data_IF_708413676936
#
_entry.id   IF_708413676936
#
_cell.length_a   1.000
_cell.length_b   1.000
_cell.length_c   1.000
_cell.angle_alpha   90.00
_cell.angle_beta   90.00
_cell.angle_gamma   90.00
#
_symmetry.space_group_name_H-M   'P 1'
#
loop_
_entity.id
_entity.type
_entity.pdbx_description
1 polymer ?
#
# COMPACT_ATOMS: atom_id res chain seq x y z
N UNK A 1 37.61 -37.75 11.19
CA UNK A 1 36.72 -37.08 12.08
C UNK A 1 36.43 -35.86 12.93
N UNK A 2 35.44 -34.79 12.06
CA UNK A 2 35.33 -33.88 13.32
C UNK A 2 33.73 -33.63 13.10
N UNK A 3 33.33 -33.56 14.16
CA UNK A 3 32.30 -33.56 14.66
C UNK A 3 30.98 -32.41 14.04
N UNK A 4 29.70 -33.11 13.51
CA UNK A 4 28.83 -32.32 13.12
C UNK A 4 27.94 -31.92 14.65
N UNK A 5 28.04 -30.59 14.43
CA UNK A 5 27.52 -29.81 15.43
C UNK A 5 25.75 -30.39 15.53
N UNK A 6 25.06 -30.90 16.72
CA UNK A 6 23.81 -31.54 16.33
C UNK A 6 23.05 -29.93 17.01
N UNK A 7 22.45 -29.31 15.58
CA UNK A 7 21.38 -28.72 15.52
C UNK A 7 19.53 -29.72 16.55
N UNK A 8 19.72 -29.65 17.17
CA UNK A 8 18.83 -29.71 18.44
C UNK A 8 17.13 -29.46 17.74
N UNK A 9 17.01 -29.57 16.71
CA UNK A 9 15.46 -29.31 15.91
C UNK A 9 14.12 -29.77 16.72
N UNK A 10 13.44 -29.54 16.88
CA UNK A 10 12.54 -29.96 18.10
C UNK A 10 12.08 -31.10 16.81
N UNK A 11 12.07 -32.53 16.88
CA UNK A 11 11.52 -33.69 16.02
C UNK A 11 9.90 -33.02 15.37
N UNK A 12 9.52 -33.39 14.22
CA UNK A 12 8.11 -33.55 13.41
C UNK A 12 7.17 -33.65 14.02
N UNK A 13 7.16 -35.02 14.99
CA UNK A 13 6.58 -35.71 15.70
C UNK A 13 5.91 -34.72 17.12
N UNK A 14 7.27 -34.30 17.61
CA UNK A 14 7.28 -33.29 19.13
C UNK A 14 6.31 -32.12 18.53
N UNK A 15 6.61 -31.55 17.22
CA UNK A 15 5.76 -30.34 16.64
C UNK A 15 4.46 -30.31 16.56
N UNK A 16 4.14 -31.36 15.76
CA UNK A 16 2.99 -31.90 15.45
C UNK A 16 1.78 -31.98 17.10
N UNK A 17 2.55 -33.02 17.99
CA UNK A 17 2.26 -32.85 18.62
C UNK A 17 1.80 -31.29 19.94
N UNK A 18 2.59 -30.53 19.48
CA UNK A 18 2.42 -29.23 20.08
C UNK A 18 1.22 -28.54 19.49
N UNK A 19 1.04 -28.27 18.21
CA UNK A 19 0.18 -27.82 17.09
C UNK A 19 -0.97 -28.24 17.50
N UNK A 20 -1.19 -29.20 17.84
CA UNK A 20 -2.65 -30.59 18.19
C UNK A 20 -2.80 -29.58 19.69
N UNK A 21 -2.34 -29.70 20.51
CA UNK A 21 -2.55 -28.89 22.15
C UNK A 21 -2.58 -27.78 21.68
N UNK A 22 -2.07 -27.35 20.56
CA UNK A 22 -2.90 -25.62 20.31
C UNK A 22 -3.90 -25.34 19.71
N UNK A 23 -4.48 -26.46 18.65
CA UNK A 23 -5.53 -26.50 17.89
C UNK A 23 -6.80 -26.48 19.38
N UNK A 24 -6.24 -27.89 20.36
CA UNK A 24 -7.04 -28.11 21.36
C UNK A 24 -7.65 -26.98 22.29
N UNK A 25 -6.29 -26.01 22.73
CA UNK A 25 -6.46 -25.02 23.04
C UNK A 25 -7.28 -23.74 22.50
N UNK A 26 -7.09 -23.49 21.13
CA UNK A 26 -8.14 -22.61 20.69
C UNK A 26 -9.66 -23.48 20.00
N UNK A 27 -9.96 -24.83 20.19
CA UNK A 27 -10.60 -24.74 20.81
C UNK A 27 -12.00 -25.09 21.86
N UNK A 28 -11.24 -24.48 22.90
CA UNK A 28 -11.76 -24.67 24.79
C UNK A 28 -11.46 -23.11 24.91
N UNK A 29 -11.20 -22.24 23.93
CA UNK A 29 -10.95 -20.62 24.62
C UNK A 29 -12.02 -19.98 24.14
N UNK A 30 -12.51 -19.34 25.60
CA UNK A 30 -13.93 -18.40 24.92
C UNK A 30 -13.44 -17.45 24.19
N UNK A 31 -14.35 -16.33 23.67
CA UNK A 31 -14.29 -15.24 23.21
C UNK A 31 -13.42 -14.38 24.16
N UNK A 32 -13.14 -13.71 25.02
CA UNK A 32 -12.64 -12.74 25.71
C UNK A 32 -11.33 -13.25 26.09
N UNK A 33 -10.59 -14.67 26.07
CA UNK A 33 -9.45 -14.95 26.34
C UNK A 33 -8.90 -15.24 24.53
N UNK A 34 -9.64 -14.93 23.44
CA UNK A 34 -9.30 -15.37 22.04
C UNK A 34 -8.26 -14.70 21.67
N UNK A 35 -8.24 -13.03 21.57
CA UNK A 35 -7.21 -12.25 21.78
C UNK A 35 -5.70 -12.48 21.98
N UNK A 36 -5.87 -12.85 23.39
CA UNK A 36 -4.56 -12.91 24.01
C UNK A 36 -4.17 -14.20 24.20
N UNK A 37 -4.67 -15.48 23.29
CA UNK A 37 -4.56 -16.33 23.13
C UNK A 37 -3.77 -16.38 21.39
N UNK A 38 -4.45 -15.91 20.58
CA UNK A 38 -4.37 -15.34 19.13
C UNK A 38 -2.93 -14.67 19.25
N UNK A 39 -2.50 -13.70 19.81
CA UNK A 39 -1.40 -13.10 20.12
C UNK A 39 -0.33 -13.43 20.00
N UNK A 40 -0.13 -15.29 20.76
CA UNK A 40 1.16 -15.98 20.30
C UNK A 40 1.10 -17.28 19.70
N UNK A 41 -0.66 -17.28 19.45
CA UNK A 41 -0.73 -18.48 18.53
C UNK A 41 -0.44 -17.94 17.17
N UNK A 42 -0.43 -16.79 16.70
CA UNK A 42 -0.59 -16.71 15.17
C UNK A 42 0.76 -16.22 14.91
N UNK A 43 1.71 -16.12 15.54
CA UNK A 43 2.98 -15.82 15.03
C UNK A 43 3.66 -16.96 15.08
N UNK A 44 3.62 -17.98 16.04
CA UNK A 44 4.22 -19.07 15.88
C UNK A 44 3.50 -20.21 15.09
N UNK A 45 2.21 -20.11 14.63
CA UNK A 45 1.43 -20.49 13.71
C UNK A 45 2.20 -20.42 12.19
N UNK A 46 2.35 -19.35 11.99
CA UNK A 46 2.59 -19.02 10.80
C UNK A 46 4.21 -18.73 10.70
N UNK A 47 5.24 -18.91 11.49
CA UNK A 47 6.60 -19.19 11.27
C UNK A 47 7.11 -20.76 11.23
N UNK A 48 5.92 -21.36 11.61
CA UNK A 48 6.37 -23.05 11.56
C UNK A 48 5.72 -23.35 10.17
N UNK A 49 5.42 -22.57 9.47
CA UNK A 49 5.35 -22.69 8.19
C UNK A 49 6.30 -23.03 6.92
N UNK A 50 7.64 -22.88 7.62
CA UNK A 50 8.80 -23.03 7.19
C UNK A 50 9.23 -24.60 7.37
N UNK A 51 8.42 -25.35 8.05
CA UNK A 51 8.66 -26.71 8.40
C UNK A 51 8.50 -27.35 6.65
N UNK A 52 9.62 -28.42 7.01
CA UNK A 52 9.75 -29.18 5.83
C UNK A 52 8.68 -30.23 6.04
N UNK A 53 7.97 -30.76 6.69
CA UNK A 53 7.10 -31.62 7.00
C UNK A 53 5.85 -31.01 6.52
N UNK A 54 5.03 -31.96 5.44
CA UNK A 54 4.32 -31.57 4.83
C UNK A 54 3.05 -32.00 5.83
N UNK A 55 3.05 -32.68 6.81
CA UNK A 55 2.55 -32.83 7.89
C UNK A 55 2.02 -31.64 9.15
N UNK A 56 3.27 -31.32 9.39
CA UNK A 56 3.39 -30.30 9.94
C UNK A 56 2.17 -28.82 9.44
N UNK A 57 2.84 -28.78 8.18
CA UNK A 57 2.22 -27.84 7.32
C UNK A 57 0.75 -27.47 7.29
N UNK A 58 0.16 -28.74 6.90
CA UNK A 58 -0.82 -29.21 7.67
C UNK A 58 -1.48 -28.69 7.80
N UNK A 59 -1.18 -28.94 9.48
CA UNK A 59 -1.39 -28.52 10.55
C UNK A 59 -2.01 -27.48 10.97
N UNK A 60 -0.58 -26.69 10.85
CA UNK A 60 -0.62 -24.94 10.67
C UNK A 60 -1.98 -24.94 10.02
N UNK A 61 -2.15 -24.90 8.35
CA UNK A 61 -2.95 -24.90 7.49
C UNK A 61 -4.79 -24.86 8.64
N UNK A 62 -4.77 -25.65 8.84
CA UNK A 62 -6.12 -26.58 9.66
C UNK A 62 -5.80 -25.38 10.70
N UNK A 63 -5.60 -25.03 11.75
CA UNK A 63 -5.07 -24.01 12.86
C UNK A 63 -5.49 -22.91 12.70
N UNK A 64 -5.02 -21.99 11.15
CA UNK A 64 -5.25 -20.83 10.43
C UNK A 64 -6.50 -21.00 9.91
N UNK A 65 -7.18 -21.76 9.19
CA UNK A 65 -8.63 -22.50 8.82
C UNK A 65 -9.69 -22.10 10.64
N UNK A 66 -9.24 -22.22 11.87
CA UNK A 66 -10.34 -22.32 12.60
C UNK A 66 -10.36 -20.83 13.25
N UNK A 67 -9.22 -19.95 13.16
CA UNK A 67 -8.92 -18.61 13.63
C UNK A 67 -9.61 -18.03 12.72
N UNK A 68 -9.50 -18.07 11.16
CA UNK A 68 -10.35 -17.08 10.39
C UNK A 68 -12.01 -17.55 10.47
N UNK A 69 -12.13 -18.54 10.77
CA UNK A 69 -13.77 -19.01 11.38
C UNK A 69 -14.18 -18.24 12.42
N UNK A 70 -13.43 -17.97 13.60
CA UNK A 70 -13.72 -17.26 15.14
C UNK A 70 -14.04 -15.47 14.43
N UNK A 71 -12.35 -15.34 13.82
CA UNK A 71 -12.50 -13.82 13.88
C UNK A 71 -13.01 -13.18 12.85
N UNK A 72 -13.72 -13.88 12.01
CA UNK A 72 -14.72 -13.12 10.84
C UNK A 72 -15.72 -12.21 11.05
N UNK A 73 -16.63 -12.28 12.07
CA UNK A 73 -17.48 -11.73 12.27
C UNK A 73 -17.46 -11.54 13.47
N UNK A 74 -16.31 -10.90 14.17
CA UNK A 74 -15.58 -10.92 14.94
C UNK A 74 -14.73 -9.37 15.12
N UNK A 75 -14.66 -8.03 14.56
CA UNK A 75 -13.80 -7.66 14.44
C UNK A 75 -13.25 -6.96 15.80
N UNK A 76 -13.43 -6.83 16.74
CA UNK A 76 -13.33 -6.41 18.10
C UNK A 76 -12.03 -7.00 18.53
N UNK A 77 -11.94 -8.39 18.31
CA UNK A 77 -10.84 -9.36 18.60
C UNK A 77 -9.73 -9.01 17.49
N UNK A 78 -8.28 -8.31 18.25
CA UNK A 78 -7.22 -7.72 17.90
C UNK A 78 -6.84 -9.25 17.28
N UNK A 79 -5.76 -8.85 16.57
CA UNK A 79 -4.50 -9.70 16.05
C UNK A 79 -3.18 -9.08 16.20
N UNK A 80 -1.73 -9.48 16.31
CA UNK A 80 -0.74 -9.10 16.68
C UNK A 80 -0.05 -8.73 15.38
N UNK A 81 -0.27 -7.37 15.17
CA UNK A 81 0.06 -6.33 14.21
C UNK A 81 1.82 -6.77 14.23
N UNK A 82 2.53 -6.40 15.02
CA UNK A 82 3.48 -6.18 15.44
C UNK A 82 4.66 -7.12 14.96
N UNK A 83 3.86 -8.21 15.97
CA UNK A 83 4.64 -9.50 16.00
C UNK A 83 4.46 -10.09 14.60
N UNK A 84 3.46 -10.05 13.94
CA UNK A 84 3.33 -10.33 12.71
C UNK A 84 4.35 -9.91 11.59
N UNK A 85 4.28 -8.11 11.72
CA UNK A 85 4.96 -7.50 10.86
C UNK A 85 7.02 -7.81 10.61
N UNK A 86 7.00 -7.61 12.26
CA UNK A 86 8.52 -8.33 12.49
C UNK A 86 8.93 -9.76 12.08
N UNK A 87 7.85 -11.05 11.96
CA UNK A 87 8.07 -11.81 11.03
C UNK A 87 7.72 -11.71 9.53
N UNK A 88 7.24 -10.87 9.34
CA UNK A 88 7.27 -10.68 7.86
C UNK A 88 8.62 -9.97 7.30
N UNK A 89 9.33 -9.04 8.16
CA UNK A 89 10.61 -8.67 7.75
C UNK A 89 11.57 -9.46 8.02
N UNK A 90 11.88 -11.05 8.59
CA UNK A 90 12.96 -12.00 9.34
C UNK A 90 13.54 -11.91 7.64
N UNK A 91 14.46 -11.73 7.38
CA UNK A 91 15.26 -11.86 6.16
C UNK A 91 15.17 -13.23 5.85
N UNK A 92 15.32 -14.26 6.54
CA UNK A 92 14.88 -16.17 6.24
C UNK A 92 13.71 -16.09 6.74
N UNK A 93 12.84 -15.61 6.61
CA UNK A 93 11.36 -16.40 6.70
C UNK A 93 10.97 -16.37 5.32
N UNK A 94 10.84 -17.94 5.20
CA UNK A 94 9.99 -18.41 4.10
C UNK A 94 8.93 -17.66 3.24
N UNK A 95 8.85 -17.83 1.76
CA UNK A 95 8.10 -17.25 1.47
C UNK A 95 6.73 -17.58 1.74
N UNK A 96 6.43 -18.66 2.02
CA UNK A 96 4.85 -19.33 2.54
C UNK A 96 4.71 -18.81 3.86
N UNK A 97 5.61 -18.28 4.63
CA UNK A 97 5.76 -17.43 5.94
C UNK A 97 5.02 -16.14 5.78
N UNK A 98 5.64 -15.30 4.65
CA UNK A 98 5.56 -14.36 4.07
C UNK A 98 4.01 -13.98 3.77
N UNK A 99 3.88 -14.75 2.45
CA UNK A 99 2.38 -15.00 2.36
C UNK A 99 1.20 -15.29 3.34
N UNK A 100 1.24 -15.87 4.63
CA UNK A 100 0.35 -16.03 5.36
C UNK A 100 0.49 -14.75 6.27
N UNK A 101 1.85 -14.32 6.50
CA UNK A 101 1.98 -12.99 7.69
C UNK A 101 1.64 -12.05 6.53
N UNK A 102 1.58 -11.95 5.47
CA UNK A 102 0.68 -10.36 4.58
C UNK A 102 -0.67 -10.43 5.00
N UNK A 103 -1.28 -11.34 4.93
CA UNK A 103 -2.68 -11.38 4.80
C UNK A 103 -3.35 -11.03 6.35
N UNK A 104 -2.92 -11.51 7.84
CA UNK A 104 -3.32 -11.19 8.57
C UNK A 104 -2.76 -9.74 9.08
N UNK A 105 -1.45 -9.38 8.58
CA UNK A 105 -1.38 -7.89 8.64
C UNK A 105 -2.10 -7.49 8.25
N UNK A 106 -2.87 -7.07 6.79
CA UNK A 106 -4.08 -6.49 6.32
C UNK A 106 -5.32 -6.49 7.03
N UNK A 107 -5.53 -7.88 7.92
CA UNK A 107 -6.62 -7.85 8.85
C UNK A 107 -6.12 -7.14 10.07
N UNK A 108 -5.26 -7.70 10.21
CA UNK A 108 -5.01 -7.01 11.70
C UNK A 108 -4.98 -5.07 11.65
N UNK A 109 -4.58 -4.58 10.48
CA UNK A 109 -5.18 -3.45 10.39
C UNK A 109 -6.43 -2.63 11.13
N UNK A 110 -7.59 -3.69 10.20
CA UNK A 110 -8.79 -3.58 10.11
C UNK A 110 -9.19 -3.19 11.65
N UNK A 111 -8.56 -3.86 12.88
CA UNK A 111 -9.08 -4.24 14.04
C UNK A 111 -8.21 -3.35 15.46
N UNK A 112 -7.10 -2.83 14.92
CA UNK A 112 -6.34 -2.06 15.80
C UNK A 112 -6.48 -0.53 15.78
N UNK A 113 -6.80 -0.13 17.17
CA UNK A 113 -6.71 1.55 17.23
C UNK A 113 -6.45 2.22 16.31
N UNK A 114 -7.15 3.52 15.66
CA UNK A 114 -6.41 4.54 15.03
C UNK A 114 -5.08 4.75 15.30
N UNK A 115 -4.55 5.29 16.66
CA UNK A 115 -3.29 5.43 16.88
C UNK A 115 -2.34 4.55 16.71
N UNK A 116 -2.66 3.13 16.70
CA UNK A 116 -1.73 2.38 16.13
C UNK A 116 -1.32 2.17 15.20
N UNK A 117 -2.57 2.30 13.82
CA UNK A 117 -3.07 2.18 12.46
C UNK A 117 -1.81 3.68 12.15
N UNK A 118 -1.79 4.93 12.23
CA UNK A 118 -1.06 6.33 11.88
C UNK A 118 0.40 5.81 12.08
N UNK A 119 0.70 5.07 13.75
CA UNK A 119 2.15 5.35 13.92
C UNK A 119 3.11 3.83 13.30
N UNK A 120 2.19 2.89 12.64
CA UNK A 120 2.57 1.78 11.64
C UNK A 120 2.49 2.13 10.19
N UNK A 121 1.77 2.78 9.51
CA UNK A 121 1.74 3.07 8.70
C UNK A 121 2.90 3.86 7.64
N UNK A 122 3.84 5.03 7.85
CA UNK A 122 4.92 5.43 7.64
C UNK A 122 5.70 3.70 7.62
N UNK A 123 5.73 3.11 9.17
CA UNK A 123 7.05 1.56 8.97
C UNK A 123 6.44 0.72 8.25
N UNK A 124 5.63 0.41 7.50
CA UNK A 124 5.36 -0.22 6.85
C UNK A 124 5.62 0.07 4.91
N UNK A 125 5.85 1.35 4.71
CA UNK A 125 6.15 1.85 3.70
C UNK A 125 8.01 1.90 3.53
N UNK A 126 8.42 1.99 4.19
CA UNK A 126 9.51 1.33 4.74
C UNK A 126 10.08 0.32 3.60
N UNK A 127 11.23 -0.04 2.96
CA UNK A 127 11.85 -1.03 2.11
C UNK A 127 10.59 -1.86 1.46
N UNK A 128 9.36 -0.98 0.95
CA UNK A 128 8.35 -1.57 0.48
C UNK A 128 9.13 -2.09 -1.25
N UNK A 129 9.91 -1.35 -1.74
CA UNK A 129 10.23 -1.78 -2.63
C UNK A 129 11.08 -2.91 -2.90
N UNK A 130 11.59 -3.42 -1.67
CA UNK A 130 11.99 -4.97 -1.87
C UNK A 130 10.98 -6.03 -1.67
N UNK A 131 9.81 -5.83 -1.21
CA UNK A 131 8.56 -6.80 -1.16
C UNK A 131 8.10 -7.26 -2.70
N UNK A 132 7.23 -8.27 -2.69
CA UNK A 132 7.10 -8.78 -3.86
C UNK A 132 5.51 -7.79 -4.31
N UNK A 133 5.32 -7.69 -6.00
CA UNK A 133 4.79 -6.79 -5.81
C UNK A 133 3.29 -6.91 -5.53
N UNK A 134 2.66 -7.97 -5.54
CA UNK A 134 1.62 -8.36 -5.11
C UNK A 134 1.73 -7.93 -3.44
N UNK A 135 2.71 -7.84 -2.33
CA UNK A 135 2.88 -7.56 -1.42
C UNK A 135 2.80 -5.82 -0.92
N UNK A 136 3.52 -5.38 -2.08
CA UNK A 136 3.48 -4.12 -2.46
C UNK A 136 2.14 -2.87 -2.24
N UNK A 137 1.25 -3.87 -3.05
CA UNK A 137 -0.35 -3.47 -3.61
C UNK A 137 -0.67 -3.28 -2.17
N UNK A 138 -0.86 -4.80 -1.08
CA UNK A 138 -1.67 -4.85 -0.16
C UNK A 138 -1.16 -3.82 0.88
N UNK A 139 0.12 -3.40 1.04
CA UNK A 139 0.74 -2.82 2.08
C UNK A 139 0.28 -1.09 1.68
N UNK A 140 0.16 -0.81 0.48
CA UNK A 140 -0.04 0.79 -0.44
C UNK A 140 -1.86 0.81 0.00
N UNK A 141 -2.38 -0.02 -0.41
CA UNK A 141 -3.51 -0.39 -0.14
C UNK A 141 -4.31 0.03 1.52
N UNK A 142 -3.74 -0.63 2.23
CA UNK A 142 -3.80 -0.34 3.78
C UNK A 142 -3.23 0.69 4.48
N UNK A 143 -1.97 1.42 3.27
CA UNK A 143 -1.64 3.07 3.87
C UNK A 143 -2.54 4.20 3.17
N UNK A 144 -3.29 3.82 1.92
CA UNK A 144 -4.39 5.02 1.75
C UNK A 144 -5.16 4.53 2.42
N UNK A 145 -5.91 3.47 3.17
CA UNK A 145 -7.04 3.10 4.33
C UNK A 145 -6.79 4.37 5.52
N UNK A 146 -5.71 4.13 5.88
CA UNK A 146 -5.74 4.62 7.28
C UNK A 146 -5.33 6.10 7.03
N UNK A 147 -4.43 6.40 5.97
CA UNK A 147 -4.80 8.04 5.26
C UNK A 147 -5.95 8.30 4.92
N UNK A 148 -7.00 7.59 4.72
CA UNK A 148 -8.15 8.64 4.29
C UNK A 148 -9.06 8.52 6.03
N UNK A 149 -8.75 7.44 6.54
CA UNK A 149 -9.21 7.33 7.69
C UNK A 149 -8.65 8.56 8.85
N UNK A 150 -7.80 9.09 8.49
CA UNK A 150 -6.63 9.95 9.41
C UNK A 150 -6.65 10.58 9.45
N UNK A 151 -6.24 11.16 7.94
CA UNK A 151 -5.64 12.37 7.49
C UNK A 151 -6.41 13.28 6.68
N UNK A 152 -7.77 12.48 6.20
CA UNK A 152 -8.35 13.41 5.11
C UNK A 152 -8.67 14.98 5.65
N UNK A 153 -8.72 15.65 6.97
CA UNK A 153 -8.99 16.86 7.24
C UNK A 153 -7.76 17.49 7.55
N UNK A 154 -6.78 16.34 8.65
CA UNK A 154 -5.86 17.14 8.98
C UNK A 154 -4.13 16.09 9.51
N UNK A 155 -3.14 16.43 8.86
CA UNK A 155 -2.22 15.44 9.20
C UNK A 155 -1.05 15.86 11.20
N UNK A 156 -1.47 15.18 11.99
CA UNK A 156 -0.70 15.24 13.44
C UNK A 156 0.90 15.26 12.63
N UNK A 157 1.60 16.40 13.54
CA UNK A 157 2.93 17.34 13.19
C UNK A 157 3.97 15.16 13.50
N UNK A 158 3.64 14.79 14.48
CA UNK A 158 4.73 12.96 14.76
C UNK A 158 4.26 12.72 14.02
N UNK A 159 3.46 12.49 13.54
CA UNK A 159 3.26 11.52 11.87
C UNK A 159 3.53 12.07 10.93
N UNK A 160 3.28 13.36 10.32
CA UNK A 160 4.08 13.50 9.58
C UNK A 160 5.76 13.64 9.40
N UNK A 161 6.54 13.92 10.36
CA UNK A 161 7.64 13.84 10.94
C UNK A 161 7.90 12.32 11.08
N UNK A 162 7.25 11.61 10.55
CA UNK A 162 7.81 9.91 10.43
C UNK A 162 7.89 9.66 8.66
N UNK A 163 6.17 10.55 8.29
CA UNK A 163 6.61 10.85 6.98
C UNK A 163 7.61 11.17 6.07
N UNK A 164 8.33 12.01 6.53
CA UNK A 164 9.40 12.83 5.88
C UNK A 164 10.81 12.03 6.28
N UNK A 165 10.69 11.17 7.50
CA UNK A 165 11.90 9.99 7.53
C UNK A 165 12.54 9.50 6.12
N UNK A 166 11.14 8.65 5.21
CA UNK A 166 11.36 8.20 3.66
C UNK A 166 11.94 8.91 2.71
N UNK A 167 12.99 9.93 3.27
CA UNK A 167 13.53 10.92 1.54
C UNK A 167 14.08 10.23 0.33
N UNK A 168 13.55 10.92 -0.24
CA UNK A 168 13.96 10.43 -1.94
C UNK A 168 14.57 8.95 -2.20
N UNK A 169 13.80 8.37 -1.74
CA UNK A 169 14.32 6.51 -1.70
C UNK A 169 13.53 5.73 -2.94
N UNK A 170 13.47 4.85 -3.14
CA UNK A 170 12.64 3.59 -4.60
C UNK A 170 11.45 3.75 -3.17
N UNK A 171 11.37 3.93 -2.02
CA UNK A 171 10.44 3.29 -1.34
C UNK A 171 9.47 4.48 -1.54
N UNK A 172 9.55 5.83 -1.73
CA UNK A 172 9.08 6.77 -1.53
C UNK A 172 8.60 7.14 -3.10
N UNK A 173 9.39 6.92 -4.17
CA UNK A 173 8.72 7.05 -5.56
C UNK A 173 7.29 5.87 -5.94
N UNK A 174 7.07 5.04 -5.31
CA UNK A 174 6.43 3.83 -5.50
C UNK A 174 5.18 4.30 -4.57
N UNK A 175 5.63 5.01 -3.59
CA UNK A 175 4.04 5.32 -2.53
C UNK A 175 3.41 6.77 -2.95
N UNK A 176 4.41 7.74 -3.87
CA UNK A 176 3.90 8.69 -4.93
C UNK A 176 3.52 8.34 -6.51
N UNK A 177 3.79 7.62 -6.95
CA UNK A 177 3.21 7.10 -7.85
C UNK A 177 1.55 6.15 -7.40
N UNK A 178 2.15 5.69 -6.62
CA UNK A 178 0.56 5.12 -5.70
C UNK A 178 -0.99 5.52 -5.39
N UNK A 179 -0.47 7.07 -4.99
CA UNK A 179 -0.77 8.27 -4.91
C UNK A 179 -1.53 8.83 -5.40
N UNK A 180 -0.70 9.09 -7.26
CA UNK A 180 -1.24 9.41 -8.19
C UNK A 180 -2.43 8.40 -8.96
N UNK A 181 -2.03 7.17 -8.72
CA UNK A 181 -2.72 6.02 -8.84
C UNK A 181 -4.80 6.27 -8.21
N UNK A 182 -4.21 6.70 -6.55
CA UNK A 182 -5.35 6.99 -6.04
C UNK A 182 -6.37 8.19 -6.65
N UNK A 183 -5.41 9.25 -6.70
CA UNK A 183 -5.97 10.47 -7.81
C UNK A 183 -6.47 10.33 -9.05
N UNK A 184 -6.46 9.41 -9.66
CA UNK A 184 -6.90 9.53 -11.06
C UNK A 184 -7.68 8.50 -10.74
N UNK A 185 -8.04 7.31 -9.45
CA UNK A 185 -9.07 6.62 -9.63
C UNK A 185 -10.50 7.14 -9.51
N UNK A 186 -11.36 6.79 -10.61
CA UNK A 186 -12.71 6.94 -10.73
C UNK A 186 -13.49 5.68 -10.29
N UNK A 187 -14.63 5.76 -9.45
CA UNK A 187 -15.53 4.57 -9.47
C UNK A 187 -15.74 4.27 -10.77
N UNK A 188 -15.94 2.96 -11.33
CA UNK A 188 -16.25 2.53 -12.56
C UNK A 188 -17.97 2.85 -13.01
N UNK A 189 -18.24 3.82 -13.77
CA UNK A 189 -19.20 4.19 -14.25
C UNK A 189 -19.58 2.52 -14.96
N UNK A 190 -20.97 2.96 -14.52
CA UNK A 190 -22.22 1.63 -15.52
C UNK A 190 -21.64 1.03 -16.81
N UNK A 191 -21.41 2.11 -17.49
CA UNK A 191 -20.59 2.20 -18.87
C UNK A 191 -19.46 1.48 -19.18
N UNK A 192 -18.92 0.61 -18.41
CA UNK A 192 -17.50 -0.22 -18.38
C UNK A 192 -16.08 0.67 -19.55
N UNK A 193 -15.68 1.18 -18.08
CA UNK A 193 -14.04 1.78 -19.04
C UNK A 193 -13.10 2.16 -17.71
N UNK A 194 -12.01 2.24 -18.10
CA UNK A 194 -10.68 2.95 -17.21
C UNK A 194 -10.98 4.15 -17.11
N UNK A 195 -10.42 4.80 -15.60
CA UNK A 195 -10.53 5.88 -15.28
C UNK A 195 -9.46 6.40 -16.69
N UNK A 196 -9.88 7.84 -17.07
CA UNK A 196 -8.57 8.64 -17.86
C UNK A 196 -7.27 8.51 -17.22
N UNK A 197 -5.84 8.66 -17.93
CA UNK A 197 -4.59 8.30 -16.75
C UNK A 197 -4.52 7.05 -16.28
N UNK A 198 -5.11 6.16 -16.23
CA UNK A 198 -4.95 4.88 -15.56
C UNK A 198 -4.81 4.00 -16.37
N UNK A 199 -4.11 2.88 -16.39
CA UNK A 199 -4.21 1.39 -17.36
C UNK A 199 -4.98 0.26 -16.21
N UNK A 200 -6.05 -0.61 -16.61
CA UNK A 200 -6.85 -1.54 -16.39
C UNK A 200 -6.09 -2.15 -14.51
N UNK A 201 -4.60 -2.54 -15.24
CA UNK A 201 -4.05 -2.54 -13.69
C UNK A 201 -3.70 -1.91 -12.82
N UNK A 202 -3.49 -0.72 -13.16
CA UNK A 202 -3.55 0.54 -12.36
C UNK A 202 -4.54 0.60 -11.44
N UNK A 203 -5.90 0.70 -12.31
CA UNK A 203 -7.20 0.83 -12.04
C UNK A 203 -7.52 -0.04 -11.00
N UNK A 204 -7.31 -1.42 -11.25
CA UNK A 204 -7.63 -2.54 -10.42
C UNK A 204 -6.62 -2.17 -8.97
N UNK A 205 -5.55 -2.29 -8.96
CA UNK A 205 -4.40 -2.30 -7.85
C UNK A 205 -5.43 -1.30 -6.92
N UNK A 206 -5.83 0.02 -6.57
CA UNK A 206 -5.97 1.09 -5.74
C UNK A 206 -7.63 0.36 -4.90
N UNK A 207 -8.48 -0.68 -5.57
CA UNK A 207 -9.42 -0.65 -4.79
C UNK A 207 -9.52 -2.19 -4.43
N UNK A 208 -8.24 -3.17 -4.70
CA UNK A 208 -8.64 -4.30 -4.15
C UNK A 208 -9.63 -5.33 -4.86
N UNK A 209 -10.13 -6.02 -4.18
CA UNK A 209 -10.96 -6.90 -4.33
C UNK A 209 -12.65 -6.20 -4.57
N UNK A 210 -12.87 -5.08 -3.67
CA UNK A 210 -13.78 -4.32 -3.67
C UNK A 210 -13.36 -3.02 -4.40
N UNK A 211 -14.85 -2.71 -4.81
CA UNK A 211 -14.95 -0.74 -5.21
C UNK A 211 -15.19 0.10 -4.59
N UNK A 212 -14.06 0.63 -4.27
CA UNK A 212 -14.23 2.19 -3.01
C UNK A 212 -15.37 3.07 -3.09
N UNK A 213 -16.49 2.97 -2.48
CA UNK A 213 -17.64 4.30 -1.68
C UNK A 213 -17.64 5.69 -2.14
N UNK A 214 -18.01 6.06 -2.56
CA UNK A 214 -17.59 8.12 -3.32
C UNK A 214 -17.09 8.29 -1.91
N UNK A 215 -17.53 8.46 -0.92
CA UNK A 215 -16.95 8.72 0.56
C UNK A 215 -15.54 8.38 1.06
N UNK A 216 -15.04 6.98 0.80
CA UNK A 216 -14.65 6.51 1.26
C UNK A 216 -13.29 6.85 0.55
N UNK A 217 -13.39 7.23 -0.88
CA UNK A 217 -12.76 7.78 -2.01
C UNK A 217 -12.68 9.25 -1.87
N UNK A 218 -13.27 9.71 -1.73
CA UNK A 218 -13.25 11.40 -1.02
C UNK A 218 -12.07 11.65 -0.22
N UNK A 219 -12.25 10.50 1.65
CA UNK A 219 -11.23 10.98 2.38
C UNK A 219 -9.71 10.24 2.15
N UNK A 220 -10.30 9.17 1.22
CA UNK A 220 -8.64 8.88 1.01
C UNK A 220 -7.84 9.95 0.03
N UNK A 221 -8.59 10.24 -0.98
CA UNK A 221 -7.81 11.40 -1.86
C UNK A 221 -7.46 12.94 -1.30
N UNK A 222 -8.59 12.81 -0.04
CA UNK A 222 -8.24 14.42 0.72
C UNK A 222 -6.34 13.92 2.26
N UNK A 223 -7.01 12.92 2.29
CA UNK A 223 -5.81 12.32 2.93
C UNK A 223 -4.14 12.22 2.19
N UNK A 224 -4.76 11.73 1.22
CA UNK A 224 -3.59 11.75 0.21
C UNK A 224 -2.60 13.43 0.05
N UNK A 225 -3.37 14.14 -0.46
CA UNK A 225 -2.98 15.49 -0.84
C UNK A 225 -2.61 16.00 0.54
N UNK A 226 -2.73 15.48 1.78
CA UNK A 226 -2.70 16.29 3.42
C UNK A 226 -1.04 15.58 3.35
N UNK A 227 -0.86 14.17 3.38
CA UNK A 227 0.07 13.18 3.64
C UNK A 227 1.28 14.07 2.57
N UNK A 228 0.70 14.41 1.29
CA UNK A 228 2.11 14.76 0.50
C UNK A 228 2.18 16.28 0.80
N UNK A 229 2.07 16.84 0.93
CA UNK A 229 2.10 18.03 1.72
C UNK A 229 2.92 17.96 2.60
N UNK A 230 2.49 17.23 3.74
CA UNK A 230 3.28 17.20 4.97
C UNK A 230 4.51 16.59 4.57
N UNK A 231 4.66 15.84 3.66
CA UNK A 231 6.40 15.21 3.60
C UNK A 231 7.03 16.15 2.91
N UNK A 232 6.56 16.94 2.18
CA UNK A 232 7.35 18.33 1.67
C UNK A 232 8.38 18.02 0.05
N UNK A 233 7.68 17.27 -0.56
CA UNK A 233 8.71 16.65 -1.65
C UNK A 233 8.86 18.16 -2.38
N UNK A 234 9.88 18.22 -3.67
CA UNK A 234 10.09 18.63 -4.11
C UNK A 234 8.82 18.62 -5.64
N UNK A 235 8.58 20.28 -6.31
CA UNK A 235 8.10 20.52 -6.86
C UNK A 235 7.44 19.95 -7.95
N UNK A 236 8.23 19.49 -8.76
CA UNK A 236 8.54 18.71 -9.78
C UNK A 236 7.82 16.99 -9.44
N UNK A 237 7.80 16.61 -8.35
CA UNK A 237 7.44 15.34 -7.76
C UNK A 237 6.43 15.63 -7.85
N UNK A 238 5.45 16.84 -6.70
CA UNK A 238 3.90 16.87 -6.61
C UNK A 238 3.21 17.58 -7.20
N UNK A 239 3.79 17.86 -8.44
CA UNK A 239 3.18 18.88 -9.50
C UNK A 239 2.48 17.95 -10.31
N UNK A 240 2.69 16.49 -10.97
CA UNK A 240 1.53 15.87 -11.35
C UNK A 240 0.55 15.34 -10.42
N UNK A 241 0.13 15.26 -9.30
CA UNK A 241 -0.23 14.99 -8.20
C UNK A 241 -1.54 15.56 -7.78
N UNK A 242 -0.77 17.33 -7.64
CA UNK A 242 -1.56 18.19 -7.26
C UNK A 242 -2.50 18.47 -8.94
N UNK A 243 -2.11 18.87 -10.27
CA UNK A 243 -2.41 19.01 -11.10
C UNK A 243 -3.45 17.65 -11.58
N UNK A 244 -3.53 16.32 -10.84
CA UNK A 244 -4.47 15.55 -11.53
C UNK A 244 -6.23 15.75 -10.43
N UNK A 245 -5.68 16.17 -8.96
CA UNK A 245 -6.88 16.88 -8.19
C UNK A 245 -7.31 17.52 -9.14
N UNK A 246 -6.75 18.85 -9.37
CA UNK A 246 -7.50 19.42 -10.14
C UNK A 246 -8.79 19.52 -10.88
N UNK A 247 -8.47 18.25 -11.49
CA UNK A 247 -9.22 17.58 -12.02
C UNK A 247 -10.52 16.39 -11.50
N UNK A 248 -10.28 16.51 -10.72
CA UNK A 248 -11.15 15.35 -9.90
C UNK A 248 -12.64 15.98 -9.85
N UNK A 249 -13.53 14.63 -9.56
CA UNK A 249 -15.29 15.01 -9.76
C UNK A 249 -15.93 15.03 -8.82
N UNK A 250 -15.01 15.26 -6.97
CA UNK A 250 -15.20 16.04 -6.39
C UNK A 250 -14.71 17.01 -5.80
N UNK A 251 -16.00 18.02 -5.80
CA UNK A 251 -15.73 19.25 -5.22
C UNK A 251 -14.40 19.44 -4.41
N UNK A 252 -14.27 18.58 -2.92
CA UNK A 252 -13.20 19.18 -1.97
C UNK A 252 -12.06 18.97 -2.63
N UNK A 253 -11.69 17.67 -3.28
CA UNK A 253 -10.36 17.18 -3.94
C UNK A 253 -9.97 18.33 -5.03
N UNK A 254 -10.76 19.03 -6.04
CA UNK A 254 -10.63 20.36 -6.69
C UNK A 254 -10.24 21.22 -5.75
N UNK A 255 -10.79 22.12 -5.22
CA UNK A 255 -10.76 23.33 -4.08
C UNK A 255 -8.81 22.56 -3.65
N UNK A 256 -9.05 21.52 -2.75
CA UNK A 256 -7.70 20.93 -2.06
C UNK A 256 -6.51 21.54 -3.46
N UNK A 257 -6.44 20.40 -4.72
CA UNK A 257 -5.86 20.67 -5.57
C UNK A 257 -5.52 21.81 -5.61
N UNK A 258 -5.97 22.91 -6.00
CA UNK A 258 -5.34 23.95 -6.91
C UNK A 258 -4.79 24.62 -5.69
N UNK A 259 -5.61 24.60 -4.21
CA UNK A 259 -4.63 25.70 -3.84
C UNK A 259 -3.25 24.90 -2.99
N UNK A 260 -2.85 23.52 -3.54
CA UNK A 260 -1.67 23.22 -3.29
C UNK A 260 -0.73 23.41 -4.50
N UNK A 261 -1.20 22.81 -5.88
CA UNK A 261 -0.60 23.70 -7.13
C UNK A 261 -0.33 25.09 -7.08
N UNK A 262 -0.70 26.19 -6.44
CA UNK A 262 -0.74 27.42 -6.11
C UNK A 262 0.62 27.81 -5.23
N UNK A 263 0.13 26.71 -4.06
CA UNK A 263 1.02 27.43 -3.09
C UNK A 263 2.57 26.11 -3.24
N UNK A 264 2.36 24.96 -3.84
CA UNK A 264 3.56 24.10 -3.70
C UNK A 264 4.14 23.88 -5.11
N UNK A 265 3.57 23.85 -5.53
CA UNK A 265 3.68 23.28 -7.10
C UNK A 265 4.54 24.84 -8.53
N UNK A 266 4.56 26.01 -7.89
CA UNK A 266 4.46 26.62 -8.91
C UNK A 266 6.23 27.37 -9.26
N UNK A 267 6.95 26.40 -8.36
CA UNK A 267 8.53 26.55 -8.81
C UNK A 267 8.87 25.17 -9.43
N UNK A 268 7.93 24.56 -9.82
CA UNK A 268 8.10 22.98 -10.60
C UNK A 268 9.08 23.52 -12.06
N UNK A 269 10.03 23.23 -12.65
CA UNK A 269 11.02 23.01 -13.53
C UNK A 269 10.29 22.44 -14.39
N UNK A 270 9.25 22.95 -15.39
CA UNK A 270 8.31 22.91 -16.48
C UNK A 270 9.35 21.99 -17.57
N UNK A 271 10.98 22.52 -17.67
CA UNK A 271 11.75 21.99 -18.87
C UNK A 271 12.14 20.63 -18.21
N UNK A 272 12.28 20.47 -16.91
CA UNK A 272 12.85 18.81 -16.42
C UNK A 272 11.94 17.60 -17.12
N UNK A 273 13.54 17.18 -17.51
CA UNK A 273 12.75 15.83 -18.87
C UNK A 273 11.23 14.51 -17.70
N UNK A 274 12.08 14.55 -16.50
CA UNK A 274 10.96 13.42 -15.95
C UNK A 274 9.99 14.25 -15.59
N UNK A 275 9.64 15.40 -15.44
CA UNK A 275 8.29 15.60 -15.03
C UNK A 275 7.36 15.89 -16.54
N UNK A 276 8.13 16.11 -17.77
CA UNK A 276 7.70 16.36 -18.98
C UNK A 276 7.22 14.98 -19.60
N UNK A 277 7.59 14.06 -19.13
CA UNK A 277 7.74 12.14 -19.32
C UNK A 277 6.23 12.00 -18.39
N UNK A 278 6.46 11.92 -17.28
CA UNK A 278 5.13 11.61 -16.58
C UNK A 278 3.69 12.70 -17.06
N UNK A 279 3.92 13.77 -17.37
CA UNK A 279 2.99 14.74 -17.55
C UNK A 279 1.97 14.34 -19.11
N UNK A 280 3.16 13.83 -20.46
CA UNK A 280 2.74 13.50 -21.23
C UNK A 280 2.24 11.87 -21.28
N UNK A 281 2.70 10.90 -20.18
CA UNK A 281 2.44 9.78 -19.94
C UNK A 281 0.71 10.07 -19.39
N UNK A 282 0.31 11.06 -18.81
CA UNK A 282 -0.83 11.10 -18.01
C UNK A 282 -1.84 11.60 -19.24
N UNK A 283 -1.61 12.97 -20.16
CA UNK A 283 -2.22 13.10 -20.84
C UNK A 283 -2.41 11.97 -22.00
N UNK A 284 -1.55 11.59 -22.78
CA UNK A 284 -2.03 10.46 -24.26
C UNK A 284 -2.71 8.73 -23.51
N UNK A 285 -2.42 8.91 -22.18
CA UNK A 285 -2.52 7.63 -20.99
C UNK A 285 -1.39 6.60 -21.51
N UNK A 286 -1.17 5.27 -20.64
CA UNK A 286 -0.46 4.36 -21.46
C UNK A 286 -1.04 3.82 -22.55
N UNK A 287 -0.74 4.38 -23.53
CA UNK A 287 -0.71 3.95 -24.97
C UNK A 287 0.69 3.32 -24.96
N UNK A 288 0.69 1.69 -25.38
CA UNK A 288 1.69 0.90 -25.29
C UNK A 288 2.81 1.68 -25.62
N UNK A 289 3.95 2.09 -25.63
CA UNK A 289 5.20 2.92 -25.64
C UNK A 289 5.48 2.69 -27.15
N UNK A 290 5.15 3.76 -27.74
CA UNK A 290 5.13 3.98 -29.07
C UNK A 290 6.58 4.32 -29.22
N UNK A 291 7.20 3.96 -29.22
CA UNK A 291 8.86 4.05 -29.33
C UNK A 291 9.40 5.29 -29.08
N UNK A 292 10.34 6.08 -28.10
CA UNK A 292 11.06 7.51 -28.37
C UNK A 292 11.68 7.62 -29.66
N UNK A 293 11.50 6.96 -30.55
CA UNK A 293 11.73 7.28 -32.14
C UNK A 293 10.86 8.21 -32.79
N UNK A 294 9.61 8.94 -32.15
CA UNK A 294 8.57 9.35 -32.71
C UNK A 294 9.22 10.86 -31.98
N UNK A 295 9.85 11.05 -30.87
CA UNK A 295 10.00 12.72 -30.49
C UNK A 295 10.92 13.30 -31.01
N UNK A 296 12.22 12.27 -31.05
CA UNK A 296 13.37 12.65 -32.13
C UNK A 296 12.77 12.85 -33.85
N UNK A 297 12.15 12.54 -33.95
CA UNK A 297 11.50 12.67 -35.25
C UNK A 297 10.78 14.32 -35.81
N UNK A 298 9.77 14.80 -34.45
CA UNK A 298 8.74 15.42 -34.54
C UNK A 298 9.56 16.97 -34.22
N UNK A 299 10.81 16.87 -33.69
CA UNK A 299 11.44 18.02 -33.50
C UNK A 299 12.78 18.04 -34.13
N UNK A 300 13.14 18.72 -35.02
CA UNK A 300 14.43 19.45 -35.64
C UNK A 300 14.38 20.69 -35.08
N UNK A 301 14.30 21.25 -34.18
CA UNK A 301 14.40 23.00 -33.72
C UNK A 301 13.86 22.90 -32.94
N UNK A 302 14.50 23.04 -31.75
CA UNK A 302 14.53 23.83 -30.70
C UNK A 302 14.74 25.47 -30.61
N UNK A 303 13.87 26.24 -31.23
CA UNK A 303 14.34 27.98 -31.23
C UNK A 303 12.65 28.55 -31.74
N UNK A 304 11.50 28.24 -31.85
CA UNK A 304 10.76 28.91 -32.10
C UNK A 304 8.88 29.05 -31.86
N UNK A 305 8.93 27.71 -30.72
CA UNK A 305 7.58 27.77 -30.19
C UNK A 305 6.99 27.99 -28.79
N UNK A 306 7.37 28.49 -27.76
CA UNK A 306 6.86 28.68 -26.72
C UNK A 306 5.75 29.68 -26.48
N UNK A 307 4.38 29.63 -27.51
CA UNK A 307 3.06 30.33 -26.82
C UNK A 307 2.21 29.80 -27.60
N UNK A 308 1.92 28.90 -28.44
CA UNK A 308 0.67 28.88 -29.24
C UNK A 308 -0.17 27.23 -29.15
N UNK A 309 0.56 26.39 -28.39
CA UNK A 309 -0.02 25.43 -27.60
C UNK A 309 -1.00 24.94 -26.90
N UNK A 310 -1.48 25.98 -25.93
CA UNK A 310 -2.47 26.59 -24.54
C UNK A 310 -3.47 26.85 -24.64
N UNK A 311 -4.16 27.59 -26.23
CA UNK A 311 -4.85 28.17 -26.03
C UNK A 311 -6.15 27.90 -27.44
N UNK A 312 -5.97 26.22 -27.75
CA UNK A 312 -7.10 26.03 -29.07
C UNK A 312 -8.03 24.79 -28.39
N UNK A 313 -8.46 24.41 -27.39
CA UNK A 313 -9.43 23.64 -27.44
C UNK A 313 -10.12 23.94 -25.34
N UNK A 314 -10.53 25.02 -25.92
CA UNK A 314 -11.97 25.43 -24.84
C UNK A 314 -12.54 26.11 -25.53
N UNK A 315 -13.61 25.90 -26.22
CA UNK A 315 -14.75 26.13 -26.64
C UNK A 315 -16.08 25.02 -26.59
#
# INVERSE_FOLDING_TARGET
MSTAAAETGRSDADTEDLLDRMLTRLALCDDPNLEALLSRLLPLAISTLSSQSTAVRNKVLEILSHVNKRVKHQPEIGLPLQDLWKLYLDSNAASMVRNFCIVYIEMAFDRVDVKVKESMTPLLLENISKLPPQHQDIILRSAAKVIGECHASEIDEQVATKYRSFSVSQDMELFVDFCLDVLLYQQPSQSGGCPPGLSVAKSNRVPGKHPLNGDVLLTRKLGVLNVIEAIDLAPEHVYPLYLAATADCQEPVIKRGEQLLKKKAVGANLDDLNLLKKLFTLFNGMIRVLEVFVLKRLLPGLSFWTEKVIFHYIY
#
